data_IF_255698202895
#
_entry.id   IF_255698202895
#
_cell.length_a   1.000
_cell.length_b   1.000
_cell.length_c   1.000
_cell.angle_alpha   90.00
_cell.angle_beta   90.00
_cell.angle_gamma   90.00
#
_symmetry.space_group_name_H-M   'P 1'
#
loop_
_entity.id
_entity.type
_entity.pdbx_description
1 polymer ?
#
# COMPACT_ATOMS: atom_id res chain seq x y z
N UNK A 1 6.64 2.98 17.26
CA UNK A 1 5.71 1.69 17.63
C UNK A 1 5.09 1.17 16.38
N UNK A 2 5.74 0.23 15.66
CA UNK A 2 4.74 -0.55 14.67
C UNK A 2 3.80 -1.35 15.28
N UNK A 3 2.75 -1.72 14.13
CA UNK A 3 1.74 -2.65 14.78
C UNK A 3 2.48 -3.93 13.87
N UNK A 4 2.60 -4.96 15.68
CA UNK A 4 2.78 -6.62 14.94
C UNK A 4 2.27 -7.57 14.45
N UNK A 5 2.14 -8.78 14.09
CA UNK A 5 1.76 -9.60 14.16
C UNK A 5 -0.02 -10.53 14.70
N UNK A 6 0.85 -10.22 15.81
CA UNK A 6 -0.19 -10.43 17.44
C UNK A 6 -1.30 -9.66 17.32
N UNK A 7 -1.15 -8.40 16.80
CA UNK A 7 -2.62 -7.59 16.73
C UNK A 7 -3.65 -8.42 16.54
N UNK A 8 -4.39 -8.81 17.04
CA UNK A 8 -6.18 -9.33 16.65
C UNK A 8 -6.62 -8.61 15.42
N UNK A 9 -6.93 -9.24 14.41
CA UNK A 9 -7.40 -8.79 13.14
C UNK A 9 -8.82 -7.91 13.20
N UNK A 10 -9.23 -7.08 12.96
CA UNK A 10 -10.19 -6.46 13.22
C UNK A 10 -11.04 -5.84 11.72
N UNK A 11 -11.72 -6.28 11.30
CA UNK A 11 -12.74 -5.80 10.10
C UNK A 11 -13.74 -4.85 10.12
N UNK A 12 -13.65 -4.30 9.38
CA UNK A 12 -14.95 -3.19 9.52
C UNK A 12 -14.97 -2.88 7.58
N UNK A 13 -14.79 -3.68 6.87
CA UNK A 13 -15.36 -4.25 5.33
C UNK A 13 -15.74 -5.47 4.88
N UNK A 14 -16.32 -5.96 3.94
CA UNK A 14 -16.82 -6.90 3.54
C UNK A 14 -14.95 -7.26 2.69
N UNK A 15 -14.62 -6.35 2.00
CA UNK A 15 -13.23 -6.85 1.65
C UNK A 15 -11.86 -7.10 2.66
N UNK A 16 -12.36 -6.41 3.64
CA UNK A 16 -11.51 -6.76 5.06
C UNK A 16 -11.89 -7.88 4.97
N UNK A 17 -13.18 -8.74 5.41
CA UNK A 17 -13.12 -9.55 6.14
C UNK A 17 -12.71 -10.88 4.82
N UNK A 18 -13.19 -10.95 3.55
CA UNK A 18 -12.45 -11.36 2.29
C UNK A 18 -10.98 -11.52 2.49
N UNK A 19 -9.85 -10.60 2.99
CA UNK A 19 -8.72 -10.97 2.86
C UNK A 19 -8.59 -11.62 4.18
N UNK A 20 -8.67 -11.33 5.44
CA UNK A 20 -8.56 -12.18 6.58
C UNK A 20 -8.98 -13.24 6.68
N UNK A 21 -10.33 -13.72 5.62
CA UNK A 21 -10.79 -15.17 5.80
C UNK A 21 -9.25 -16.28 4.86
N UNK A 22 -9.00 -15.54 3.54
CA UNK A 22 -7.39 -15.86 2.79
C UNK A 22 -6.53 -15.92 3.75
N UNK A 23 -5.99 -15.36 4.42
CA UNK A 23 -4.90 -15.31 5.59
C UNK A 23 -5.08 -16.41 6.45
N UNK A 24 -6.27 -16.97 7.03
CA UNK A 24 -6.40 -17.84 7.90
C UNK A 24 -6.56 -19.41 7.14
N UNK A 25 -7.42 -18.75 5.60
CA UNK A 25 -7.05 -20.34 5.09
C UNK A 25 -6.16 -20.64 4.54
N UNK A 26 -4.51 -20.23 4.50
CA UNK A 26 -3.41 -20.33 3.77
C UNK A 26 -2.91 -20.66 5.13
N UNK A 27 -2.99 -20.07 6.44
CA UNK A 27 -2.52 -20.66 7.44
C UNK A 27 -2.87 -21.91 7.51
N UNK A 28 -3.92 -22.34 7.80
CA UNK A 28 -4.98 -23.47 8.04
C UNK A 28 -4.40 -24.47 7.05
N UNK A 29 -3.61 -24.28 5.77
CA UNK A 29 -3.46 -25.13 4.67
C UNK A 29 -2.50 -26.01 5.23
N UNK A 30 -0.98 -24.85 5.24
CA UNK A 30 0.03 -24.98 6.30
C UNK A 30 -0.01 -25.61 7.07
N UNK A 31 -0.98 -25.59 8.23
CA UNK A 31 -0.58 -26.38 9.19
C UNK A 31 -1.00 -27.95 9.03
N UNK A 32 -2.33 -28.12 8.05
CA UNK A 32 -3.18 -29.56 8.31
C UNK A 32 -2.45 -30.35 7.17
N UNK A 33 -1.82 -29.50 6.01
CA UNK A 33 -1.55 -30.20 4.86
C UNK A 33 0.17 -30.42 4.56
N UNK A 34 0.64 -29.71 4.91
CA UNK A 34 1.96 -28.75 4.96
C UNK A 34 2.33 -28.34 4.36
N UNK A 35 1.27 -27.53 3.72
CA UNK A 35 1.77 -26.30 2.21
C UNK A 35 2.94 -25.33 2.44
N UNK A 36 4.07 -25.58 1.86
CA UNK A 36 5.00 -24.12 2.15
C UNK A 36 4.46 -23.25 1.80
N UNK A 37 3.69 -22.61 2.33
CA UNK A 37 3.49 -21.28 2.09
C UNK A 37 3.55 -20.21 3.39
N UNK A 38 3.33 -18.86 2.88
CA UNK A 38 3.64 -17.76 3.94
C UNK A 38 2.39 -16.79 3.80
N UNK A 39 2.15 -16.02 4.77
CA UNK A 39 1.33 -14.90 4.72
C UNK A 39 1.92 -13.63 4.87
N UNK A 40 1.79 -12.78 3.51
CA UNK A 40 2.45 -11.22 4.10
C UNK A 40 1.48 -10.73 4.08
N UNK A 41 0.85 -10.04 4.94
CA UNK A 41 0.12 -8.54 5.47
C UNK A 41 0.85 -7.58 4.94
N UNK A 42 0.07 -7.38 3.62
CA UNK A 42 1.02 -6.11 3.53
C UNK A 42 0.33 -4.64 3.89
N UNK A 43 1.16 -3.74 3.25
CA UNK A 43 0.81 -2.17 4.20
C UNK A 43 0.34 -1.29 2.32
N UNK A 44 0.47 -0.49 2.36
CA UNK A 44 0.03 0.42 1.27
C UNK A 44 1.33 0.30 0.22
N UNK A 45 1.48 -0.51 -1.18
CA UNK A 45 2.38 -1.14 -2.35
C UNK A 45 2.14 0.24 -2.69
N UNK A 46 3.41 0.66 -3.11
CA UNK A 46 3.27 1.64 -4.32
C UNK A 46 4.92 1.53 -5.45
N UNK A 47 4.23 2.43 -6.51
CA UNK A 47 5.89 1.67 -7.31
C UNK A 47 5.17 2.10 -9.21
N UNK A 48 6.15 2.35 -10.05
CA UNK A 48 5.82 2.17 -11.23
C UNK A 48 4.80 1.03 -11.63
N UNK A 49 4.17 1.15 -12.76
CA UNK A 49 3.02 0.48 -13.51
C UNK A 49 1.97 0.70 -12.35
N UNK A 50 1.50 1.22 -11.51
CA UNK A 50 0.35 0.98 -11.00
C UNK A 50 -0.49 2.51 -11.21
N UNK A 51 -1.60 2.02 -11.57
CA UNK A 51 -2.33 2.94 -11.77
C UNK A 51 -3.56 3.61 -10.72
N UNK A 52 -3.25 4.01 -9.48
CA UNK A 52 -4.29 4.42 -8.63
C UNK A 52 -5.84 4.99 -8.74
N UNK A 53 -6.24 4.47 -7.84
CA UNK A 53 -8.26 5.04 -8.45
C UNK A 53 -8.17 5.59 -6.82
N UNK A 54 -9.27 6.50 -6.79
CA UNK A 54 -9.69 6.83 -5.37
C UNK A 54 -9.69 6.21 -4.24
N UNK A 55 -10.18 4.61 -4.98
CA UNK A 55 -10.52 3.85 -3.31
C UNK A 55 -9.01 2.87 -3.07
N UNK A 56 -7.99 2.99 -4.46
CA UNK A 56 -7.07 1.89 -4.29
C UNK A 56 -5.52 2.73 -4.66
N UNK A 57 -4.24 2.48 -4.03
CA UNK A 57 -3.05 3.06 -4.78
C UNK A 57 -3.25 4.53 -4.52
N UNK A 58 -3.65 4.85 -3.61
CA UNK A 58 -4.01 6.33 -3.16
C UNK A 58 -2.54 7.05 -3.41
N UNK A 59 -1.37 6.49 -3.37
CA UNK A 59 -0.15 7.20 -3.44
C UNK A 59 0.10 7.80 -5.49
N UNK A 60 0.09 6.24 -5.95
CA UNK A 60 -0.31 6.53 -7.50
C UNK A 60 -1.51 7.54 -8.19
N UNK A 61 -2.61 7.51 -7.15
CA UNK A 61 -3.76 8.54 -7.40
C UNK A 61 -3.06 9.86 -7.17
N UNK A 62 -3.17 10.32 -5.98
CA UNK A 62 -2.73 11.45 -5.96
C UNK A 62 -1.46 12.42 -6.79
N UNK A 63 -0.48 11.38 -7.51
CA UNK A 63 0.55 11.61 -8.40
C UNK A 63 -0.23 11.97 -9.93
N UNK A 64 -1.51 11.34 -10.02
CA UNK A 64 -1.54 11.23 -11.65
C UNK A 64 -3.06 12.52 -11.18
N UNK A 65 -3.45 12.45 -10.08
CA UNK A 65 -4.45 13.79 -9.83
C UNK A 65 -3.67 15.08 -10.50
N UNK A 66 -2.17 15.05 -9.82
CA UNK A 66 -1.41 16.48 -9.93
C UNK A 66 -1.15 16.44 -11.13
N UNK A 67 -0.84 15.68 -11.88
CA UNK A 67 -0.10 15.50 -13.30
C UNK A 67 -1.14 16.04 -13.85
N UNK A 68 -2.01 15.45 -13.88
CA UNK A 68 -3.74 16.07 -15.15
C UNK A 68 -3.95 17.11 -14.08
N UNK A 69 -3.90 18.01 -13.25
CA UNK A 69 -4.53 19.22 -12.65
C UNK A 69 -5.67 18.84 -12.46
N UNK A 70 -6.17 17.78 -11.89
CA UNK A 70 -7.99 17.64 -11.25
C UNK A 70 -7.67 17.75 -9.98
N UNK A 71 -8.83 17.70 -8.99
CA UNK A 71 -8.83 18.29 -7.42
C UNK A 71 -8.69 16.80 -6.71
N UNK A 72 -7.64 16.36 -5.58
CA UNK A 72 -7.66 15.61 -5.16
C UNK A 72 -8.65 15.73 -4.27
N UNK A 73 -9.28 14.51 -4.01
CA UNK A 73 -10.39 14.33 -2.29
C UNK A 73 -9.40 13.84 -1.66
N UNK A 74 -9.66 14.80 -0.09
CA UNK A 74 -9.48 14.03 0.83
C UNK A 74 -10.45 14.35 1.93
N UNK A 75 -10.22 12.70 2.08
CA UNK A 75 -11.19 12.25 3.23
C UNK A 75 -10.79 12.29 5.11
N UNK A 76 -11.59 13.11 5.63
CA UNK A 76 -10.96 13.49 6.99
C UNK A 76 -9.99 14.61 7.19
N UNK A 77 -9.24 14.70 7.68
CA UNK A 77 -8.25 15.67 8.30
C UNK A 77 -6.91 15.75 7.57
N UNK A 78 -6.39 15.10 6.53
CA UNK A 78 -5.55 14.41 5.79
C UNK A 78 -4.27 14.62 6.82
N UNK A 79 -4.54 13.99 8.10
CA UNK A 79 -3.40 13.92 9.21
C UNK A 79 -3.44 12.26 9.37
N UNK A 80 -3.89 11.51 8.40
CA UNK A 80 -4.06 10.26 8.88
C UNK A 80 -2.74 9.46 8.53
N UNK A 81 -1.63 9.01 9.05
CA UNK A 81 -0.83 8.37 8.65
C UNK A 81 -0.66 6.73 8.07
N UNK A 82 -0.25 6.24 7.31
CA UNK A 82 0.08 4.94 6.42
C UNK A 82 1.98 5.28 6.74
N UNK A 83 2.11 3.82 7.04
CA UNK A 83 3.69 3.35 6.14
C UNK A 83 3.45 2.88 4.85
N UNK A 84 4.04 3.27 3.60
CA UNK A 84 4.35 2.90 2.33
C UNK A 84 5.51 2.60 1.53
N UNK A 85 5.60 1.28 1.52
CA UNK A 85 6.43 0.42 0.76
C UNK A 85 6.26 -0.03 -0.89
N UNK A 86 7.84 0.84 -1.17
CA UNK A 86 8.17 0.60 -2.71
C UNK A 86 8.03 -0.66 -3.40
N UNK A 87 7.86 -0.80 -4.91
CA UNK A 87 7.20 -2.15 -5.06
C UNK A 87 8.36 -2.98 -5.18
N UNK A 88 9.43 -2.78 -5.28
CA UNK A 88 11.17 -3.21 -6.13
C UNK A 88 11.36 -3.55 -4.15
N UNK A 89 11.13 -3.32 -3.01
CA UNK A 89 11.23 -3.86 -1.65
C UNK A 89 10.07 -5.19 -1.52
N UNK A 90 9.03 -4.80 -2.50
CA UNK A 90 8.36 -6.20 -2.15
C UNK A 90 9.02 -7.15 -2.99
N UNK A 91 8.88 -6.95 -4.08
CA UNK A 91 9.52 -7.77 -4.85
C UNK A 91 10.90 -8.76 -4.01
N UNK A 92 11.34 -7.91 -3.44
CA UNK A 92 12.63 -8.65 -2.67
C UNK A 92 12.23 -9.49 -1.63
N UNK A 93 10.95 -8.98 -1.15
CA UNK A 93 10.47 -9.79 0.26
C UNK A 93 10.36 -10.99 -0.45
N UNK A 94 9.09 -11.00 -1.41
CA UNK A 94 8.79 -12.11 -1.91
C UNK A 94 10.25 -13.13 -2.22
N UNK A 95 11.23 -12.41 -3.07
CA UNK A 95 12.28 -13.61 -3.24
C UNK A 95 12.99 -14.33 -2.69
N UNK A 96 13.44 -13.62 -1.13
CA UNK A 96 13.63 -13.79 0.07
C UNK A 96 12.97 -14.95 0.60
N UNK A 97 11.65 -15.06 0.72
CA UNK A 97 10.24 -15.90 1.12
C UNK A 97 10.62 -17.25 0.65
N UNK A 98 10.89 -16.94 -0.54
CA UNK A 98 10.49 -18.33 -1.62
C UNK A 98 12.45 -18.63 -1.23
N UNK A 99 13.34 -18.12 -0.71
CA UNK A 99 15.05 -18.93 -0.86
C UNK A 99 14.49 -19.38 0.68
N UNK A 100 13.72 -18.97 1.61
CA UNK A 100 14.03 -18.99 2.78
C UNK A 100 12.59 -20.19 3.14
N UNK A 101 11.97 -20.40 2.15
CA UNK A 101 10.64 -21.33 2.76
C UNK A 101 10.84 -21.86 3.87
N UNK A 102 11.62 -22.80 3.66
CA UNK A 102 11.57 -24.24 4.66
C UNK A 102 11.97 -23.64 5.99
N UNK A 103 12.28 -23.01 6.68
CA UNK A 103 11.79 -21.67 7.71
C UNK A 103 10.90 -21.14 8.33
N UNK A 104 10.19 -20.27 7.06
CA UNK A 104 9.28 -19.52 7.05
C UNK A 104 7.76 -19.99 7.00
N UNK A 105 7.49 -21.72 6.08
CA UNK A 105 6.38 -22.01 6.37
C UNK A 105 5.20 -22.50 7.19
N UNK A 106 3.99 -21.86 6.94
CA UNK A 106 3.08 -21.81 8.22
C UNK A 106 3.26 -20.41 8.68
N UNK A 107 3.79 -19.71 8.68
CA UNK A 107 3.91 -18.13 9.40
C UNK A 107 3.31 -16.92 8.57
N UNK A 108 3.26 -16.31 9.61
CA UNK A 108 2.35 -15.03 9.17
C UNK A 108 3.34 -13.63 9.21
N UNK A 109 3.54 -12.53 8.42
CA UNK A 109 4.51 -11.34 8.27
C UNK A 109 3.95 -10.17 7.93
N UNK A 110 4.60 -9.39 8.94
CA UNK A 110 4.03 -7.72 7.93
C UNK A 110 5.13 -7.21 7.00
N UNK A 111 4.21 -6.78 6.16
CA UNK A 111 5.55 -6.59 5.20
C UNK A 111 4.67 -5.04 4.69
N UNK A 112 6.21 -4.00 5.13
CA UNK A 112 5.59 -2.55 4.75
C UNK A 112 6.39 -1.86 4.67
N UNK A 113 6.31 -0.56 4.63
CA UNK A 113 7.36 0.38 4.72
C UNK A 113 8.39 0.78 6.45
N UNK A 114 7.68 0.01 7.14
CA UNK A 114 7.99 0.15 8.79
C UNK A 114 7.48 1.68 9.15
N UNK A 115 7.97 2.27 10.42
CA UNK A 115 8.03 3.45 10.74
C UNK A 115 8.96 4.23 10.52
N UNK A 116 9.57 3.84 9.27
CA UNK A 116 10.77 4.79 8.90
C UNK A 116 10.30 5.50 7.59
N UNK A 117 9.34 4.63 7.09
CA UNK A 117 8.59 5.04 5.67
C UNK A 117 7.33 5.26 5.62
N UNK A 118 6.73 6.14 7.04
CA UNK A 118 5.52 6.85 7.23
C UNK A 118 5.42 7.98 6.61
N UNK A 119 4.01 8.41 6.22
CA UNK A 119 3.45 9.75 6.18
C UNK A 119 2.13 9.94 5.69
N UNK A 120 1.47 10.78 6.68
CA UNK A 120 0.74 11.63 5.91
C UNK A 120 0.18 11.68 5.14
N UNK A 121 -1.14 11.78 4.81
CA UNK A 121 -1.79 12.47 3.14
C UNK A 121 -1.11 13.57 2.69
N UNK A 122 -1.29 14.64 4.15
CA UNK A 122 -0.91 16.36 3.65
C UNK A 122 0.41 16.13 3.35
N UNK A 123 1.40 15.53 4.61
CA UNK A 123 2.98 15.01 4.09
C UNK A 123 3.16 14.74 2.20
N UNK A 124 2.49 13.86 2.10
CA UNK A 124 2.94 13.42 0.63
C UNK A 124 2.20 14.59 -0.48
N UNK A 125 1.02 14.92 -0.14
CA UNK A 125 1.11 16.25 -1.04
C UNK A 125 1.84 17.39 -0.72
N UNK A 126 2.24 17.80 0.04
CA UNK A 126 3.45 18.58 0.08
C UNK A 126 4.78 18.14 -0.86
N UNK A 127 5.13 16.82 -0.53
CA UNK A 127 6.43 16.41 -1.06
C UNK A 127 5.80 16.48 -2.70
N UNK A 128 4.61 15.85 -3.31
CA UNK A 128 3.99 15.54 -5.01
C UNK A 128 3.95 17.45 -5.22
N UNK A 129 4.15 18.54 -4.56
CA UNK A 129 3.52 19.41 -4.73
C UNK A 129 5.36 19.87 -4.91
N UNK A 130 6.94 20.12 -3.97
CA UNK A 130 7.82 19.85 -4.41
C UNK A 130 8.26 19.28 -5.88
N UNK A 131 7.92 18.12 -6.26
CA UNK A 131 7.91 17.42 -6.94
C UNK A 131 7.37 17.75 -8.41
N UNK A 132 6.66 18.26 -8.61
CA UNK A 132 5.70 18.57 -9.69
C UNK A 132 5.85 19.98 -9.81
N UNK A 133 6.46 20.90 -8.52
CA UNK A 133 6.40 22.16 -8.89
C UNK A 133 5.24 22.80 -8.94
N UNK A 134 4.43 22.41 -8.63
CA UNK A 134 2.72 22.90 -8.33
C UNK A 134 1.76 21.89 -7.16
N UNK A 135 1.40 22.98 -6.26
CA UNK A 135 0.56 22.74 -5.35
C UNK A 135 -0.32 21.74 -5.90
N UNK A 136 -1.11 20.87 -5.55
CA UNK A 136 -2.27 20.37 -6.09
C UNK A 136 -3.54 21.00 -5.58
N UNK A 137 -4.57 20.71 -6.31
CA UNK A 137 -5.98 21.43 -5.39
C UNK A 137 -6.27 20.58 -4.48
N UNK A 138 -6.94 20.83 -3.51
CA UNK A 138 -7.04 19.75 -2.55
C UNK A 138 -8.65 19.98 -2.38
N UNK A 139 -9.78 19.23 -1.98
CA UNK A 139 -10.58 19.58 -1.16
C UNK A 139 -11.40 18.30 -0.53
N UNK A 140 -11.84 18.64 0.76
CA UNK A 140 -11.90 17.70 2.32
C UNK A 140 -13.33 17.29 2.07
N UNK A 141 -13.62 16.14 2.58
CA UNK A 141 -14.81 15.32 2.71
C UNK A 141 -15.14 14.65 4.47
N UNK A 142 -16.11 14.34 4.34
CA UNK A 142 -16.09 13.68 5.67
C UNK A 142 -15.37 12.08 5.72
N UNK A 143 -15.04 12.14 6.72
CA UNK A 143 -14.38 10.32 7.33
C UNK A 143 -15.17 9.26 7.02
N UNK A 144 -13.90 8.73 6.25
CA UNK A 144 -14.76 7.20 5.46
C UNK A 144 -15.03 6.42 6.71
N UNK A 145 -16.27 6.11 6.57
CA UNK A 145 -16.30 4.91 7.88
C UNK A 145 -15.12 3.81 8.05
N UNK A 146 -14.72 3.04 9.11
CA UNK A 146 -13.36 2.29 9.08
C UNK A 146 -12.03 2.77 8.48
N UNK A 147 -12.24 4.12 8.28
CA UNK A 147 -10.43 4.62 8.21
C UNK A 147 -9.88 4.90 9.21
N UNK A 148 -8.64 4.43 9.05
CA UNK A 148 -7.36 4.38 9.96
C UNK A 148 -6.90 5.51 9.94
N UNK A 149 -6.85 6.00 11.51
CA UNK A 149 -6.01 7.22 11.51
C UNK A 149 -4.33 7.15 11.55
N UNK A 150 -3.96 6.11 11.97
CA UNK A 150 -2.56 5.53 11.86
C UNK A 150 -2.56 4.07 11.87
N UNK A 151 -1.58 3.79 10.73
CA UNK A 151 -1.16 2.33 10.48
C UNK A 151 0.08 2.60 10.37
N UNK A 152 1.39 2.12 10.90
CA UNK A 152 2.51 1.42 10.31
C UNK A 152 2.98 -0.14 10.73
N UNK A 153 3.59 -0.62 10.30
CA UNK A 153 3.50 -2.53 9.99
C UNK A 153 5.00 -2.22 10.96
N UNK A 154 5.04 -3.44 11.94
CA UNK A 154 6.23 -3.54 12.64
C UNK A 154 6.65 -5.00 12.05
N UNK A 155 8.16 -4.40 11.33
CA UNK A 155 8.53 -5.74 10.02
C UNK A 155 9.58 -6.64 11.03
N UNK A 156 9.72 -6.13 12.12
CA UNK A 156 11.01 -7.03 12.93
C UNK A 156 10.97 -8.21 12.70
N UNK A 157 10.00 -8.90 12.54
CA UNK A 157 9.47 -10.66 12.67
C UNK A 157 10.36 -10.84 11.34
N UNK A 158 9.56 -10.43 10.03
CA UNK A 158 10.60 -10.61 8.74
C UNK A 158 11.99 -10.20 8.65
N UNK A 159 12.26 -9.26 9.04
CA UNK A 159 13.67 -9.17 9.27
C UNK A 159 14.44 -9.66 9.82
N UNK A 160 13.91 -10.08 11.12
CA UNK A 160 14.88 -11.05 11.71
C UNK A 160 15.20 -12.43 11.24
N UNK A 161 14.00 -12.81 10.45
CA UNK A 161 14.01 -13.90 10.06
C UNK A 161 14.71 -14.55 8.12
N UNK A 162 14.55 -13.44 7.70
CA UNK A 162 15.68 -12.90 6.43
C UNK A 162 16.50 -11.75 6.16
N UNK A 163 16.56 -11.02 7.15
CA UNK A 163 17.79 -9.97 7.23
C UNK A 163 16.82 -9.01 5.89
N UNK A 164 15.75 -8.83 5.47
CA UNK A 164 15.18 -7.99 4.83
C UNK A 164 14.78 -6.76 5.42
N UNK A 165 14.89 -5.94 4.96
CA UNK A 165 14.70 -4.14 5.23
C UNK A 165 14.27 -3.58 4.28
N UNK A 166 13.12 -2.26 3.77
CA UNK A 166 13.03 -1.92 3.02
C UNK A 166 14.11 -1.04 2.70
N UNK A 167 14.59 -0.88 1.58
CA UNK A 167 15.46 -0.17 0.60
C UNK A 167 15.72 1.54 0.25
N UNK A 168 14.13 1.26 -0.18
CA UNK A 168 13.93 2.99 -0.71
C UNK A 168 13.01 3.80 -0.17
N UNK A 169 13.44 4.95 -0.02
CA UNK A 169 12.77 6.17 0.94
C UNK A 169 11.35 6.70 -0.09
N UNK A 170 10.58 6.68 0.96
CA UNK A 170 9.35 7.88 0.51
C UNK A 170 9.41 8.96 -0.63
N UNK A 171 10.60 9.63 -0.72
CA UNK A 171 10.66 10.44 -1.71
C UNK A 171 11.27 10.10 -2.69
N UNK A 172 12.33 9.13 -2.69
CA UNK A 172 12.90 8.25 -3.43
C UNK A 172 12.23 7.60 -4.29
N UNK A 173 11.20 6.92 -3.80
CA UNK A 173 9.92 6.35 -4.40
C UNK A 173 8.76 6.86 -4.91
N UNK A 174 8.58 7.85 -4.26
CA UNK A 174 7.65 8.74 -5.08
C UNK A 174 8.08 9.27 -6.57
N UNK A 175 9.10 10.07 -6.20
CA UNK A 175 10.18 11.02 -7.34
C UNK A 175 9.86 9.28 -8.59
N UNK A 176 10.73 8.00 -8.05
CA UNK A 176 10.55 7.08 -9.39
C UNK A 176 9.18 7.02 -10.04
N UNK A 177 7.94 6.92 -8.86
CA UNK A 177 6.53 6.67 -9.88
C UNK A 177 6.57 8.27 -10.32
N UNK A 178 6.57 8.72 -10.15
CA UNK A 178 6.61 10.37 -10.70
C UNK A 178 6.89 10.33 -11.46
N UNK A 179 8.36 9.76 -12.28
CA UNK A 179 9.12 10.15 -13.25
C UNK A 179 8.58 8.91 -14.45
N UNK A 180 7.69 7.94 -14.00
CA UNK A 180 7.36 7.07 -14.90
C UNK A 180 5.97 7.50 -15.17
N UNK A 181 5.07 7.88 -14.41
CA UNK A 181 3.60 8.29 -15.17
C UNK A 181 3.78 9.48 -15.93
N UNK A 182 4.77 10.25 -15.86
CA UNK A 182 5.28 11.60 -17.43
C UNK A 182 5.68 11.43 -18.13
N UNK A 183 6.18 9.84 -18.32
CA UNK A 183 6.80 9.44 -19.30
C UNK A 183 5.41 8.07 -20.00
N UNK A 184 4.38 7.79 -18.91
CA UNK A 184 3.25 6.69 -19.64
C UNK A 184 2.22 7.75 -20.17
N UNK A 185 2.33 9.09 -19.73
CA UNK A 185 1.24 9.85 -20.03
C UNK A 185 0.31 10.01 -19.17
N UNK A 186 0.25 9.39 -17.79
CA UNK A 186 -0.66 9.56 -16.09
C UNK A 186 -1.91 8.18 -16.71
N UNK A 187 -1.23 6.88 -17.08
CA UNK A 187 -1.96 5.67 -17.49
C UNK A 187 -2.88 6.29 -18.05
N UNK A 188 -3.52 5.93 -19.16
CA UNK A 188 -4.49 6.30 -20.10
C UNK A 188 -5.81 6.45 -19.48
N UNK A 189 -6.82 7.53 -19.04
CA UNK A 189 -7.93 7.63 -18.02
C UNK A 189 -9.17 6.59 -18.73
N UNK A 190 -8.77 6.32 -19.97
CA UNK A 190 -9.93 5.57 -20.82
C UNK A 190 -10.13 4.53 -20.02
N UNK A 191 -9.36 3.97 -19.66
CA UNK A 191 -9.48 2.27 -19.23
C UNK A 191 -10.17 2.53 -17.97
N UNK A 192 -9.54 3.20 -17.03
CA UNK A 192 -10.48 3.17 -15.65
C UNK A 192 -11.52 3.63 -15.31
N UNK A 193 -12.12 4.77 -16.51
CA UNK A 193 -13.65 5.23 -16.38
C UNK A 193 -14.44 3.94 -17.25
N UNK A 194 -14.03 3.32 -18.31
CA UNK A 194 -14.92 1.89 -18.38
C UNK A 194 -15.40 0.61 -17.37
N UNK A 195 -14.64 0.98 -16.06
CA UNK A 195 -14.41 -0.29 -15.03
C UNK A 195 -15.22 0.36 -14.14
N UNK A 196 -15.34 1.96 -13.85
CA UNK A 196 -15.89 2.26 -12.55
C UNK A 196 -17.03 2.52 -13.38
N UNK A 197 -17.70 2.87 -14.92
CA UNK A 197 -19.17 2.59 -15.17
C UNK A 197 -19.84 1.11 -15.41
N UNK A 198 -19.34 0.22 -15.25
CA UNK A 198 -19.50 -0.87 -15.18
C UNK A 198 -19.84 -1.76 -13.79
N UNK A 199 -19.04 -1.17 -13.10
CA UNK A 199 -19.18 -1.14 -11.43
C UNK A 199 -20.78 -0.41 -10.77
N UNK A 200 -20.68 0.49 -11.07
CA UNK A 200 -22.43 1.30 -10.82
C UNK A 200 -23.29 0.71 -11.52
N UNK A 201 -23.35 0.00 -12.68
CA UNK A 201 -24.36 -0.39 -12.86
C UNK A 201 -24.77 -1.90 -12.93
N UNK A 202 -24.09 -2.40 -11.97
CA UNK A 202 -24.47 -4.02 -11.48
C UNK A 202 -24.51 -3.51 -9.91
#
# INVERSE_FOLDING_TARGET
MGINEECPLAFYSPYGCSKGAADQYVLDYARIYGLPAVVFRMSCIYGPHQCGTEDQGWVAHFLMRALTHTPITLYGNGLQVRDILFVDDLVNALLLAQTHMPALAGQVFNIGGGTANTTSLLELLALIAEIHGQKPVIRFAAWRPGDQKYYASDIQRFSTATGWVPQVRVRQGVAALYAWLLQNHGCDTSQGLAMAEVERAS
#
